data_IF_693090462533
#
_entry.id   IF_693090462533
#
_cell.length_a   1.000
_cell.length_b   1.000
_cell.length_c   1.000
_cell.angle_alpha   90.00
_cell.angle_beta   90.00
_cell.angle_gamma   90.00
#
_symmetry.space_group_name_H-M   'P 1'
#
loop_
_entity.id
_entity.type
_entity.pdbx_description
1 polymer ?
#
# COMPACT_ATOMS: atom_id res chain seq x y z
N UNK A 1 21.41 19.75 -45.26
CA UNK A 1 21.58 18.25 -44.05
C UNK A 1 20.78 17.91 -43.98
N UNK A 2 20.62 16.86 -44.21
CA UNK A 2 19.37 15.48 -43.87
C UNK A 2 19.34 14.98 -42.95
N UNK A 3 17.98 15.34 -42.39
CA UNK A 3 17.48 14.85 -41.37
C UNK A 3 17.26 12.97 -40.94
N UNK A 4 16.99 12.63 -42.19
CA UNK A 4 16.38 11.24 -42.14
C UNK A 4 17.81 10.11 -42.14
N UNK A 5 19.33 11.11 -42.35
CA UNK A 5 20.45 10.11 -42.33
C UNK A 5 20.94 10.15 -40.55
N UNK A 6 20.95 11.33 -39.77
CA UNK A 6 20.89 11.51 -38.85
C UNK A 6 19.95 10.53 -37.87
N UNK A 7 18.77 10.39 -38.29
CA UNK A 7 17.88 9.75 -37.74
C UNK A 7 18.35 7.63 -37.76
N UNK A 8 19.29 7.39 -38.81
CA UNK A 8 19.06 6.29 -39.17
C UNK A 8 20.66 5.87 -38.31
N UNK A 9 21.69 6.69 -37.95
CA UNK A 9 22.48 7.02 -37.15
C UNK A 9 22.56 6.58 -35.66
N UNK A 10 21.52 7.30 -35.26
CA UNK A 10 20.75 7.17 -33.87
C UNK A 10 20.10 5.75 -33.38
N UNK A 11 19.92 5.39 -34.31
CA UNK A 11 19.13 3.79 -34.21
C UNK A 11 20.14 2.94 -34.55
N UNK A 12 21.44 3.25 -35.15
CA UNK A 12 21.98 1.94 -34.97
C UNK A 12 23.45 2.18 -33.65
N UNK A 13 23.26 3.55 -33.18
CA UNK A 13 24.39 3.47 -32.15
C UNK A 13 23.09 2.72 -31.09
N UNK A 14 21.81 2.68 -30.87
CA UNK A 14 21.50 2.41 -30.13
C UNK A 14 21.38 0.54 -29.70
N UNK A 15 21.47 0.34 -31.41
CA UNK A 15 21.54 -1.70 -31.44
C UNK A 15 22.78 -2.29 -31.04
N UNK A 16 23.74 -0.93 -30.60
CA UNK A 16 25.30 -1.54 -30.64
C UNK A 16 25.63 -1.48 -29.39
N UNK A 17 24.76 -0.99 -28.30
CA UNK A 17 24.92 -0.92 -26.69
C UNK A 17 24.92 -2.05 -25.87
N UNK A 18 25.38 -3.43 -25.87
CA UNK A 18 24.95 -3.84 -24.79
C UNK A 18 25.79 -3.43 -23.25
N UNK A 19 25.13 -3.50 -22.47
CA UNK A 19 25.69 -3.43 -21.02
C UNK A 19 26.03 -4.59 -21.02
N UNK A 20 28.15 -4.59 -20.82
CA UNK A 20 28.47 -5.94 -20.28
C UNK A 20 28.06 -5.99 -18.69
N UNK A 21 27.47 -7.32 -18.41
CA UNK A 21 27.32 -7.40 -17.14
C UNK A 21 28.63 -7.40 -16.08
N UNK A 22 29.19 -6.17 -15.80
CA UNK A 22 30.51 -6.31 -14.53
C UNK A 22 29.31 -6.08 -13.39
N UNK A 23 30.35 -7.82 -12.83
CA UNK A 23 29.77 -8.34 -11.70
C UNK A 23 30.36 -7.15 -10.22
N UNK A 24 29.77 -6.83 -9.45
CA UNK A 24 30.20 -6.23 -8.25
C UNK A 24 30.11 -7.43 -7.07
N UNK A 25 31.95 -7.31 -7.28
CA UNK A 25 32.46 -8.00 -6.11
C UNK A 25 31.66 -7.30 -4.66
N UNK A 26 30.61 -8.70 -3.82
CA UNK A 26 29.95 -7.31 -2.61
C UNK A 26 30.51 -8.38 -1.41
N UNK A 27 30.97 -7.77 -0.76
CA UNK A 27 31.67 -8.07 0.28
C UNK A 27 30.98 -8.98 1.28
N UNK A 28 30.91 -9.76 1.99
CA UNK A 28 30.33 -10.83 3.09
C UNK A 28 29.42 -9.37 4.47
N UNK A 29 28.60 -9.13 3.55
CA UNK A 29 27.49 -8.54 4.85
C UNK A 29 25.81 -9.56 4.79
N UNK A 30 25.96 -10.39 5.25
CA UNK A 30 24.99 -11.23 6.36
C UNK A 30 23.56 -10.97 5.40
N UNK A 31 23.38 -11.88 4.66
CA UNK A 31 21.81 -12.28 4.17
C UNK A 31 20.42 -11.48 5.24
N UNK A 32 19.94 -10.53 4.49
CA UNK A 32 18.68 -9.93 4.97
C UNK A 32 17.49 -11.16 4.55
N UNK A 33 16.87 -11.60 5.34
CA UNK A 33 15.65 -12.48 5.00
C UNK A 33 14.95 -12.12 3.65
N UNK A 34 15.19 -12.15 2.65
CA UNK A 34 14.86 -12.27 1.18
C UNK A 34 13.36 -12.67 1.35
N UNK A 35 12.66 -13.23 2.14
CA UNK A 35 11.50 -14.10 1.66
C UNK A 35 10.37 -12.84 2.19
N UNK A 36 10.62 -12.08 3.32
CA UNK A 36 9.88 -10.92 3.97
C UNK A 36 10.12 -10.15 3.54
N UNK A 37 11.28 -9.29 2.36
CA UNK A 37 11.41 -7.89 1.76
C UNK A 37 10.96 -8.07 0.71
N UNK A 38 10.60 -9.86 0.10
CA UNK A 38 9.86 -9.54 -0.77
C UNK A 38 8.00 -9.55 -0.66
N UNK A 39 7.74 -10.38 0.36
CA UNK A 39 6.02 -10.61 0.67
C UNK A 39 5.44 -9.43 1.23
N UNK A 40 6.47 -8.07 2.02
CA UNK A 40 6.25 -7.12 2.15
C UNK A 40 5.52 -5.88 0.31
N UNK A 41 7.08 -6.60 -0.31
CA UNK A 41 6.91 -5.37 -1.88
C UNK A 41 5.89 -5.91 -2.38
N UNK A 42 5.06 -7.05 -2.33
CA UNK A 42 3.92 -7.53 -2.92
C UNK A 42 2.72 -7.07 -2.07
N UNK A 43 2.48 -6.42 -1.13
CA UNK A 43 1.53 -5.94 -0.55
C UNK A 43 1.54 -4.50 -1.12
N UNK A 44 2.86 -3.67 -1.42
CA UNK A 44 2.40 -2.57 -1.66
C UNK A 44 2.12 -2.48 -3.33
N UNK A 45 2.54 -3.54 -3.87
CA UNK A 45 2.31 -3.67 -5.24
C UNK A 45 0.59 -4.26 -5.24
N UNK A 46 0.30 -4.66 -4.43
CA UNK A 46 -1.06 -4.81 -4.54
C UNK A 46 -2.15 -3.98 -4.76
N UNK A 47 -3.72 -4.55 -5.33
CA UNK A 47 -4.62 -3.97 -5.90
C UNK A 47 -4.88 -3.52 -4.59
N UNK A 48 -5.01 -1.78 -4.66
CA UNK A 48 -5.65 -0.83 -3.41
C UNK A 48 -6.95 -1.75 -2.82
N UNK A 49 -7.83 -1.98 -3.22
CA UNK A 49 -8.87 -2.89 -2.46
C UNK A 49 -8.07 -3.73 -1.61
N UNK A 50 -7.64 -4.80 -1.86
CA UNK A 50 -6.77 -5.50 -0.80
C UNK A 50 -6.24 -4.61 0.11
N UNK A 51 -5.18 -3.67 -0.34
CA UNK A 51 -4.70 -2.65 0.86
C UNK A 51 -5.64 -2.08 1.61
N UNK A 52 -6.89 -1.77 1.28
CA UNK A 52 -7.61 -1.17 1.97
C UNK A 52 -8.49 -2.21 3.02
N UNK A 53 -8.45 -3.96 2.47
CA UNK A 53 -9.14 -4.74 3.39
C UNK A 53 -8.07 -5.16 4.77
N UNK A 54 -6.64 -4.71 4.03
CA UNK A 54 -5.48 -5.04 5.06
C UNK A 54 -5.97 -3.83 6.30
N UNK A 55 -5.96 -2.68 5.76
CA UNK A 55 -6.09 -1.46 6.88
C UNK A 55 -6.97 -1.84 7.53
N UNK A 56 -8.28 -1.83 7.32
CA UNK A 56 -9.66 -2.50 8.00
C UNK A 56 -9.45 -2.93 8.80
N UNK A 57 -8.85 -4.22 8.53
CA UNK A 57 -8.72 -5.32 9.33
C UNK A 57 -7.77 -5.50 10.61
N UNK A 58 -6.69 -4.58 10.36
CA UNK A 58 -5.91 -4.16 11.41
C UNK A 58 -6.48 -3.02 12.14
N UNK A 59 -7.43 -2.19 11.62
CA UNK A 59 -8.62 -1.22 12.86
C UNK A 59 -9.50 -2.47 13.90
N UNK A 60 -10.18 -3.31 12.81
CA UNK A 60 -11.18 -4.37 13.28
C UNK A 60 -10.18 -5.14 14.66
N UNK A 61 -9.33 -5.38 14.17
CA UNK A 61 -8.34 -6.77 15.28
C UNK A 61 -7.97 -5.96 16.11
N UNK A 62 -7.62 -4.31 16.00
CA UNK A 62 -7.02 -3.55 17.54
C UNK A 62 -8.61 -3.29 18.23
N UNK A 63 -9.49 -2.73 17.74
CA UNK A 63 -10.61 -2.69 18.54
C UNK A 63 -11.44 -4.08 18.74
N UNK A 64 -10.97 -5.55 18.60
CA UNK A 64 -11.35 -6.40 19.07
C UNK A 64 -10.24 -6.99 20.43
N UNK A 65 -9.32 -6.48 20.09
CA UNK A 65 -8.37 -6.30 21.35
C UNK A 65 -8.74 -5.56 22.29
N UNK A 66 -8.85 -4.69 21.69
CA UNK A 66 -9.68 -3.43 23.32
C UNK A 66 -10.71 -3.68 23.79
N UNK A 67 -12.24 -4.50 22.82
CA UNK A 67 -12.91 -5.18 23.50
C UNK A 67 -12.69 -6.48 23.95
N UNK A 68 -11.25 -7.19 24.23
CA UNK A 68 -11.26 -8.68 24.78
C UNK A 68 -10.51 -7.62 26.22
N UNK A 69 -9.54 -7.17 26.14
CA UNK A 69 -8.73 -6.40 27.03
C UNK A 69 -9.79 -5.87 28.46
N UNK A 70 -10.99 -4.71 27.85
CA UNK A 70 -11.39 -3.29 28.60
C UNK A 70 -12.65 -3.73 28.76
N UNK A 71 -14.05 -4.49 27.82
CA UNK A 71 -15.20 -4.91 28.16
C UNK A 71 -15.56 -6.55 28.84
N UNK A 72 -14.09 -7.14 28.53
CA UNK A 72 -14.20 -8.91 29.10
C UNK A 72 -15.47 -9.51 28.42
N UNK A 73 -15.73 -8.89 26.98
CA UNK A 73 -16.91 -9.54 26.40
C UNK A 73 -15.66 -10.31 25.11
N UNK A 74 -15.45 -11.60 25.65
CA UNK A 74 -14.82 -12.80 25.12
C UNK A 74 -15.21 -13.19 23.71
N UNK A 75 -16.58 -13.13 23.74
CA UNK A 75 -17.42 -13.76 22.55
C UNK A 75 -17.20 -12.61 21.61
N UNK A 76 -17.77 -11.51 21.73
CA UNK A 76 -17.54 -10.14 20.46
C UNK A 76 -16.53 -9.68 20.06
N UNK A 77 -14.87 -9.49 20.88
CA UNK A 77 -13.73 -9.36 21.16
C UNK A 77 -13.53 -10.37 20.03
N UNK A 78 -13.03 -11.81 19.77
CA UNK A 78 -12.88 -12.95 19.57
C UNK A 78 -13.39 -12.96 17.86
N UNK A 79 -14.78 -12.42 18.04
CA UNK A 79 -15.64 -12.57 16.89
C UNK A 79 -14.89 -11.53 15.96
N UNK A 80 -14.46 -10.40 16.13
CA UNK A 80 -13.84 -9.06 15.69
C UNK A 80 -12.55 -9.61 15.63
N UNK A 81 -11.67 -10.11 16.01
CA UNK A 81 -10.60 -10.22 15.74
C UNK A 81 -10.65 -11.38 15.33
N UNK A 82 -11.14 -12.23 14.48
CA UNK A 82 -11.23 -13.60 13.42
C UNK A 82 -12.24 -12.51 12.22
N UNK A 83 -12.66 -11.51 12.36
CA UNK A 83 -13.28 -10.83 11.34
C UNK A 83 -12.22 -10.29 10.74
N UNK A 84 -11.60 -9.29 11.42
CA UNK A 84 -10.28 -8.44 11.16
C UNK A 84 -9.09 -9.40 10.21
N UNK A 85 -8.76 -10.64 10.94
CA UNK A 85 -8.15 -11.24 9.85
C UNK A 85 -8.64 -11.84 8.85
N UNK A 86 -9.90 -12.44 9.03
CA UNK A 86 -10.79 -13.20 7.41
C UNK A 86 -10.72 -11.72 6.53
N UNK A 87 -11.22 -10.96 6.77
CA UNK A 87 -11.40 -9.48 6.13
C UNK A 87 -10.07 -8.97 5.35
N UNK A 88 -8.86 -9.17 6.21
CA UNK A 88 -7.53 -8.18 5.37
C UNK A 88 -7.22 -10.05 4.16
N UNK A 89 -7.32 -11.10 4.53
CA UNK A 89 -7.20 -12.08 3.85
C UNK A 89 -7.58 -12.39 2.88
N UNK A 90 -9.48 -12.04 2.54
CA UNK A 90 -10.09 -12.48 1.60
C UNK A 90 -11.03 -11.37 1.14
N UNK A 91 -11.10 -10.25 2.18
CA UNK A 91 -12.25 -8.96 2.17
C UNK A 91 -11.82 -8.10 0.98
N UNK A 92 -10.78 -8.18 0.31
CA UNK A 92 -10.29 -7.39 -0.72
C UNK A 92 -10.78 -7.48 -2.00
N UNK A 93 -11.60 -8.45 -2.55
CA UNK A 93 -12.88 -8.44 -3.86
C UNK A 93 -14.15 -8.25 -3.54
N UNK A 94 -14.78 -8.54 -1.83
CA UNK A 94 -15.87 -7.99 -1.69
C UNK A 94 -15.79 -6.59 -1.04
N UNK A 95 -14.18 -5.84 -0.69
CA UNK A 95 -14.44 -4.72 -0.45
C UNK A 95 -14.60 -3.88 -1.57
N UNK A 96 -14.02 -4.34 -2.99
CA UNK A 96 -13.60 -3.41 -4.03
C UNK A 96 -15.36 -3.25 -4.87
N UNK A 97 -16.44 -4.04 -4.32
CA UNK A 97 -17.90 -3.78 -4.66
C UNK A 97 -18.32 -3.21 -3.55
N UNK A 98 -18.06 -2.44 -2.50
CA UNK A 98 -18.75 -1.87 -1.54
C UNK A 98 -17.87 -0.80 -1.31
N UNK A 99 -17.03 -0.14 -1.61
CA UNK A 99 -16.26 0.70 -1.73
C UNK A 99 -17.10 2.22 -2.69
N UNK A 100 -17.60 3.14 -2.82
CA UNK A 100 -17.57 4.34 -3.55
C UNK A 100 -16.72 3.95 -4.81
N UNK A 101 -17.56 4.31 -6.15
CA UNK A 101 -16.88 4.20 -7.11
C UNK A 101 -15.44 5.20 -7.41
N UNK A 102 -16.02 6.36 -6.90
CA UNK A 102 -14.33 7.52 -6.73
C UNK A 102 -13.62 6.90 -5.79
N UNK A 103 -13.09 5.69 -5.22
CA UNK A 103 -12.00 5.22 -4.65
C UNK A 103 -11.94 3.64 -5.12
N UNK A 104 -12.32 3.01 -6.09
CA UNK A 104 -11.96 2.12 -7.20
C UNK A 104 -10.92 2.47 -7.94
N UNK A 105 -10.41 1.77 -7.91
CA UNK A 105 -8.64 2.02 -9.13
C UNK A 105 -9.04 0.61 -9.77
N UNK A 106 -9.04 0.77 -11.24
CA UNK A 106 -9.06 -0.42 -12.13
C UNK A 106 -10.14 -1.67 -11.62
N UNK A 107 -10.49 -2.34 -12.54
CA UNK A 107 -11.28 -3.74 -12.59
C UNK A 107 -11.08 -4.49 -11.12
N UNK A 108 -12.08 -5.02 -10.80
CA UNK A 108 -12.20 -5.88 -9.43
C UNK A 108 -10.79 -6.96 -9.22
N UNK A 109 -10.57 -6.73 -8.14
CA UNK A 109 -9.27 -7.96 -7.56
C UNK A 109 -9.08 -9.38 -8.02
N UNK A 110 -8.48 -10.14 -8.85
CA UNK A 110 -8.80 -11.28 -9.58
C UNK A 110 -8.76 -12.36 -7.98
N UNK A 111 -8.76 -13.24 -8.48
CA UNK A 111 -8.93 -14.43 -7.17
C UNK A 111 -7.57 -14.76 -6.74
N UNK A 112 -6.71 -14.88 -7.81
CA UNK A 112 -5.18 -14.68 -7.95
C UNK A 112 -4.14 -13.53 -6.79
N UNK A 113 -4.56 -12.49 -7.57
CA UNK A 113 -4.08 -11.16 -6.61
C UNK A 113 -4.63 -11.68 -4.93
N UNK A 114 -5.70 -11.83 -4.86
CA UNK A 114 -6.03 -12.11 -3.43
C UNK A 114 -5.41 -13.51 -2.86
N UNK A 115 -5.67 -14.08 -3.59
CA UNK A 115 -4.43 -15.45 -2.95
C UNK A 115 -2.86 -15.11 -2.85
N UNK A 116 -2.29 -14.37 -3.50
CA UNK A 116 -0.82 -14.18 -3.29
C UNK A 116 -0.62 -12.97 -2.08
N UNK A 117 -1.15 -12.49 -1.96
CA UNK A 117 -0.92 -11.76 -0.89
C UNK A 117 -1.89 -12.12 0.62
N UNK A 118 -2.90 -13.10 0.59
CA UNK A 118 -3.24 -13.47 1.93
C UNK A 118 -2.56 -13.99 2.97
N UNK A 119 -0.74 -13.71 2.77
CA UNK A 119 -0.21 -14.21 3.23
C UNK A 119 1.12 -13.40 3.69
N UNK A 120 0.34 -11.90 3.20
CA UNK A 120 1.40 -10.74 3.90
C UNK A 120 0.82 -9.78 5.29
N UNK A 121 2.39 -9.23 5.37
CA UNK A 121 2.61 -8.26 6.59
C UNK A 121 1.88 -9.10 8.24
N UNK A 122 1.09 -8.56 8.87
CA UNK A 122 0.89 -9.01 10.43
C UNK A 122 -0.19 -10.29 10.28
N UNK A 123 -0.83 -10.18 8.82
CA UNK A 123 -1.75 -11.55 8.91
C UNK A 123 -0.76 -12.75 8.60
N UNK A 124 0.15 -13.09 8.10
CA UNK A 124 0.92 -13.75 7.98
C UNK A 124 2.15 -14.53 9.06
N UNK A 125 2.24 -16.29 9.21
CA UNK A 125 2.31 -16.73 10.82
C UNK A 125 4.28 -15.76 10.56
N UNK A 126 4.66 -15.24 9.70
CA UNK A 126 6.33 -15.03 9.39
C UNK A 126 5.92 -13.50 9.89
N UNK A 127 5.12 -12.53 9.49
CA UNK A 127 5.10 -11.15 9.90
C UNK A 127 4.67 -11.49 11.37
N UNK A 128 3.79 -12.19 12.15
CA UNK A 128 4.33 -12.28 13.63
C UNK A 128 5.30 -12.67 14.31
N UNK A 129 6.40 -13.58 13.55
CA UNK A 129 7.49 -12.93 14.02
C UNK A 129 8.79 -11.71 13.97
N UNK A 130 8.23 -10.95 13.07
CA UNK A 130 8.81 -9.64 13.09
C UNK A 130 7.49 -8.45 12.91
N UNK A 131 6.75 -8.55 14.37
CA UNK A 131 6.41 -7.73 14.09
C UNK A 131 6.53 -5.76 14.14
N UNK A 132 7.51 -6.22 14.63
CA UNK A 132 7.63 -4.37 14.12
C UNK A 132 8.09 -4.10 12.47
N UNK A 133 8.74 -5.29 12.01
CA UNK A 133 9.10 -4.54 10.50
C UNK A 133 7.13 -4.68 10.01
N UNK A 134 6.15 -5.68 10.12
CA UNK A 134 5.02 -6.38 10.09
C UNK A 134 4.36 -4.58 10.29
N UNK A 135 4.66 -4.36 11.64
CA UNK A 135 3.55 -2.82 11.49
C UNK A 135 4.06 -1.85 11.02
N UNK A 136 5.15 -1.68 10.78
CA UNK A 136 5.82 -0.37 9.90
C UNK A 136 5.04 -0.63 8.68
N UNK A 137 4.90 -1.75 7.83
CA UNK A 137 5.06 -1.91 6.69
C UNK A 137 2.87 -1.51 6.97
N UNK A 138 2.15 -2.04 7.41
CA UNK A 138 0.94 -2.00 7.68
C UNK A 138 0.41 -0.45 7.92
N UNK A 139 1.16 0.31 8.69
CA UNK A 139 1.29 1.85 8.48
C UNK A 139 1.65 2.30 7.45
N UNK A 140 2.73 2.22 7.13
CA UNK A 140 2.79 2.47 5.64
C UNK A 140 1.80 2.84 4.36
N UNK A 141 1.53 0.84 4.40
CA UNK A 141 0.03 0.73 3.87
C UNK A 141 -1.41 1.82 4.32
N UNK A 142 -1.02 2.12 5.44
CA UNK A 142 -2.79 2.61 5.99
C UNK A 142 -1.78 4.14 5.31
N UNK A 143 -1.38 4.78 5.60
CA UNK A 143 -0.95 6.11 5.39
C UNK A 143 -1.11 6.23 3.56
N UNK A 144 -0.77 5.66 3.18
CA UNK A 144 -1.24 5.43 1.12
C UNK A 144 -1.89 5.42 1.35
N UNK A 145 -3.05 4.65 1.74
CA UNK A 145 -4.75 4.60 1.81
C UNK A 145 -5.46 6.29 2.30
N UNK A 146 -5.04 6.35 3.06
CA UNK A 146 -4.95 7.36 3.78
C UNK A 146 -5.16 8.82 2.69
N UNK A 147 -3.97 8.97 2.25
CA UNK A 147 -3.81 10.01 1.67
C UNK A 147 -4.44 10.01 -0.04
N UNK A 148 -4.52 8.79 -0.26
CA UNK A 148 -5.43 8.32 -1.54
C UNK A 148 -7.37 8.84 -1.09
N UNK A 149 -7.54 8.20 -0.05
CA UNK A 149 -8.91 8.87 0.43
C UNK A 149 -9.14 9.74 0.55
N UNK A 150 -8.14 10.74 0.89
CA UNK A 150 -8.12 12.41 1.43
C UNK A 150 -8.11 12.89 -0.50
N UNK A 151 -7.32 12.02 -0.87
CA UNK A 151 -7.39 12.88 -2.89
C UNK A 151 -8.81 12.31 -3.76
N UNK A 152 -9.24 11.48 -2.79
CA UNK A 152 -10.31 10.68 -3.49
C UNK A 152 -10.14 9.90 -5.10
N UNK A 153 -8.55 9.36 -4.82
CA UNK A 153 -7.05 8.87 -6.34
C UNK A 153 -7.65 9.67 -7.18
N UNK A 154 -7.76 10.98 -7.18
CA UNK A 154 -7.67 12.20 -8.73
C UNK A 154 -7.00 13.24 -8.48
N UNK A 155 -6.02 13.33 -9.03
CA UNK A 155 -5.30 14.92 -9.10
C UNK A 155 -6.60 16.42 -8.55
N UNK A 156 -6.63 16.14 -7.41
CA UNK A 156 -7.46 17.46 -6.40
C UNK A 156 -6.00 18.43 -5.97
N UNK A 157 -6.50 19.55 -5.60
CA UNK A 157 -5.49 20.57 -5.11
C UNK A 157 -4.75 20.24 -3.72
N UNK A 158 -5.10 19.48 -3.47
CA UNK A 158 -3.77 18.73 -1.91
C UNK A 158 -3.21 17.92 -2.17
N UNK A 159 -3.61 16.84 -3.85
CA UNK A 159 -2.71 16.26 -4.47
C UNK A 159 -1.08 16.03 -4.66
N UNK A 160 -0.85 17.06 -5.24
CA UNK A 160 0.70 17.88 -5.46
C UNK A 160 1.44 17.98 -3.83
N UNK A 161 0.65 18.53 -2.89
CA UNK A 161 0.89 18.73 -2.14
C UNK A 161 1.45 17.14 -0.84
N UNK A 162 0.30 16.79 -0.96
CA UNK A 162 -0.06 15.59 -0.54
C UNK A 162 1.24 14.71 -0.62
N UNK A 163 1.58 14.34 -1.66
CA UNK A 163 2.46 13.38 -2.46
C UNK A 163 4.23 14.21 -2.45
N UNK A 164 4.26 15.45 -2.03
CA UNK A 164 5.27 16.29 -1.83
C UNK A 164 6.71 15.77 -0.61
N UNK A 165 7.35 15.10 -1.22
CA UNK A 165 8.08 14.26 -0.04
C UNK A 165 7.13 13.48 0.97
N UNK A 166 8.26 13.15 1.96
CA UNK A 166 7.52 11.66 2.77
C UNK A 166 6.13 11.95 3.33
N UNK A 167 5.03 10.76 3.17
CA UNK A 167 3.80 10.84 3.62
C UNK A 167 3.81 10.43 5.29
N UNK A 168 3.19 11.26 5.96
CA UNK A 168 3.03 11.00 7.39
C UNK A 168 1.77 11.65 7.88
N UNK A 169 0.92 11.27 8.99
CA UNK A 169 -0.24 11.76 9.12
C UNK A 169 -0.16 13.14 9.45
N UNK A 170 0.55 13.90 10.49
CA UNK A 170 0.71 14.93 10.25
C UNK A 170 0.19 15.71 9.29
N UNK A 171 0.97 15.54 8.19
CA UNK A 171 1.58 16.15 7.11
C UNK A 171 -0.47 15.99 6.76
N UNK A 172 -1.02 14.52 6.44
CA UNK A 172 -2.26 14.08 5.89
C UNK A 172 -3.76 15.14 6.81
N UNK A 173 -3.24 14.84 7.79
CA UNK A 173 -4.38 15.70 8.58
C UNK A 173 -3.61 17.38 8.75
N UNK A 174 -2.86 18.17 8.52
CA UNK A 174 -2.64 19.39 8.66
C UNK A 174 -3.20 19.53 6.81
N UNK A 175 -2.77 19.10 6.27
CA UNK A 175 -3.27 19.45 4.36
C UNK A 175 -4.99 19.66 4.52
N UNK A 176 -5.74 18.35 4.85
CA UNK A 176 -7.10 18.32 5.15
C UNK A 176 -7.62 19.18 6.05
N UNK A 177 -7.15 19.22 7.11
CA UNK A 177 -7.96 20.26 8.19
C UNK A 177 -7.24 21.92 7.65
N UNK A 178 -6.18 21.94 7.00
CA UNK A 178 -6.19 23.28 6.29
C UNK A 178 -7.14 23.43 5.11
N UNK A 179 -7.48 22.76 4.35
CA UNK A 179 -8.60 22.85 3.17
C UNK A 179 -10.05 22.66 3.86
N UNK A 180 -9.96 22.33 4.72
CA UNK A 180 -11.49 22.04 5.50
C UNK A 180 -11.87 23.40 6.22
N UNK A 181 -10.93 23.94 6.94
CA UNK A 181 -11.01 25.43 7.74
C UNK A 181 -10.94 26.34 7.25
N UNK A 182 -10.39 26.76 6.17
CA UNK A 182 -10.54 27.61 5.01
C UNK A 182 -11.65 27.65 4.13
N UNK A 183 -12.35 27.05 4.35
CA UNK A 183 -14.14 27.09 3.69
C UNK A 183 -14.24 26.36 2.28
N UNK A 184 -13.16 26.65 1.34
CA UNK A 184 -12.72 26.52 0.15
C UNK A 184 -12.79 25.10 -0.18
N UNK A 185 -13.75 24.58 -1.29
CA UNK A 185 -13.10 23.47 -2.13
C UNK A 185 -12.43 24.01 -3.32
N UNK A 186 -11.87 25.22 -3.88
CA UNK A 186 -11.51 25.76 -4.69
C UNK A 186 -9.66 25.17 -4.39
N UNK A 187 -9.80 24.90 -5.82
CA UNK A 187 -7.50 25.02 -6.07
C UNK A 187 -7.50 26.25 -6.63
N UNK A 188 -6.36 26.88 -6.23
CA UNK A 188 -5.43 27.92 -6.65
C UNK A 188 -4.37 27.38 -7.65
#
# INVERSE_FOLDING_TARGET
MDLKALAAERLARRAATKPAVSKPTLNTRSQPNTSNTYRSSQLLSAHRSIRLAHSFGCVICILGLLLLSVWSSVKWGSIMFIAGVALSRYGGAWLHRTIPVMWREGNEPTSSEVSDVKDCGIFSLEGVKDIIQSLKLENQVALENLAFMCTYGKRNCITQSMYRGPLSYGKIFGLVWSKLSGGTVQCM
#
